data_IF_599690786129
#
_entry.id   IF_599690786129
#
_cell.length_a   1.000
_cell.length_b   1.000
_cell.length_c   1.000
_cell.angle_alpha   90.00
_cell.angle_beta   90.00
_cell.angle_gamma   90.00
#
_symmetry.space_group_name_H-M   'P 1'
#
loop_
_entity.id
_entity.type
_entity.pdbx_description
1 polymer ?
#
# COMPACT_ATOMS: atom_id res chain seq x y z
N UNK A 1 10.56 -7.26 -25.30
CA UNK A 1 12.39 -6.97 -24.91
C UNK A 1 12.71 -5.33 -25.04
N UNK A 2 13.33 -4.45 -23.81
CA UNK A 2 13.38 -3.95 -23.73
C UNK A 2 14.87 -3.43 -24.62
N UNK A 3 14.93 -2.10 -25.22
CA UNK A 3 15.69 -1.51 -26.38
C UNK A 3 17.08 -1.73 -25.82
N UNK A 4 17.69 -2.52 -26.56
CA UNK A 4 19.42 -2.28 -25.84
C UNK A 4 20.08 -1.60 -25.26
N UNK A 5 19.77 -0.23 -25.86
CA UNK A 5 20.45 0.67 -25.52
C UNK A 5 20.14 1.18 -24.13
N UNK A 6 18.78 1.28 -24.14
CA UNK A 6 17.34 1.52 -22.61
C UNK A 6 18.16 0.79 -21.58
N UNK A 7 18.34 -0.74 -22.00
CA UNK A 7 19.20 -1.62 -20.96
C UNK A 7 20.28 -1.07 -20.25
N UNK A 8 21.11 -1.16 -21.15
CA UNK A 8 22.71 -0.53 -21.29
C UNK A 8 22.76 0.83 -19.72
N UNK A 9 21.86 1.43 -20.09
CA UNK A 9 21.56 2.90 -19.52
C UNK A 9 20.72 2.36 -17.78
N UNK A 10 19.92 1.49 -18.03
CA UNK A 10 19.38 0.40 -16.84
C UNK A 10 20.49 0.36 -16.03
N UNK A 11 21.23 -0.49 -16.25
CA UNK A 11 22.26 -1.07 -15.54
C UNK A 11 23.24 -0.54 -14.33
N UNK A 12 23.69 0.65 -15.28
CA UNK A 12 24.12 1.82 -14.80
C UNK A 12 23.07 2.97 -13.51
N UNK A 13 21.80 3.05 -13.43
CA UNK A 13 21.10 3.74 -13.19
C UNK A 13 21.29 3.73 -11.54
N UNK A 14 21.08 4.87 -10.77
CA UNK A 14 21.20 4.30 -9.46
C UNK A 14 20.28 4.90 -8.48
N UNK A 15 19.12 5.34 -9.69
CA UNK A 15 17.73 5.36 -8.86
C UNK A 15 17.03 3.78 -7.89
N UNK A 16 16.95 4.06 -6.57
CA UNK A 16 16.82 3.06 -5.86
C UNK A 16 15.98 1.96 -6.60
N UNK A 17 15.14 2.02 -7.43
CA UNK A 17 14.39 0.69 -8.18
C UNK A 17 15.20 -0.40 -8.60
N UNK A 18 15.81 0.34 -9.34
CA UNK A 18 17.28 -0.35 -9.94
C UNK A 18 18.21 -1.14 -9.08
N UNK A 19 18.76 -0.43 -7.69
CA UNK A 19 19.43 -1.13 -7.02
C UNK A 19 18.95 -1.99 -6.89
N UNK A 20 17.44 -2.08 -6.14
CA UNK A 20 17.05 -3.31 -5.82
C UNK A 20 16.91 -4.37 -6.55
N UNK A 21 16.36 -4.06 -7.90
CA UNK A 21 16.57 -5.18 -9.06
C UNK A 21 17.67 -6.03 -9.33
N UNK A 22 18.56 -5.10 -9.35
CA UNK A 22 19.90 -5.62 -9.68
C UNK A 22 20.41 -6.64 -8.19
N UNK A 23 19.32 -6.98 -7.04
CA UNK A 23 19.54 -7.62 -6.53
C UNK A 23 18.85 -9.25 -6.30
N UNK A 24 17.93 -8.64 -7.45
CA UNK A 24 17.05 -10.00 -8.14
C UNK A 24 17.83 -10.80 -8.75
N UNK A 25 18.75 -9.74 -9.94
CA UNK A 25 19.22 -10.33 -11.38
C UNK A 25 20.43 -11.00 -10.66
N UNK A 26 20.74 -11.22 -9.28
CA UNK A 26 21.91 -11.40 -8.88
C UNK A 26 21.90 -12.60 -8.51
N UNK A 27 20.71 -12.21 -7.32
CA UNK A 27 19.93 -13.69 -7.26
C UNK A 27 19.27 -15.18 -8.17
N UNK A 28 19.44 -14.60 -9.06
CA UNK A 28 19.07 -15.42 -10.71
C UNK A 28 20.30 -16.25 -11.37
N UNK A 29 21.56 -15.27 -10.97
CA UNK A 29 22.84 -15.59 -11.60
C UNK A 29 22.37 -16.35 -12.69
N UNK A 30 22.27 -15.80 -13.85
CA UNK A 30 22.00 -15.89 -15.45
C UNK A 30 21.07 -16.98 -15.15
N UNK A 31 19.95 -17.91 -14.17
CA UNK A 31 19.42 -18.67 -14.48
C UNK A 31 17.75 -18.05 -14.50
N UNK A 32 16.92 -19.05 -15.35
CA UNK A 32 15.38 -18.62 -15.07
C UNK A 32 15.50 -19.48 -14.15
N UNK A 33 14.32 -18.89 -13.06
CA UNK A 33 13.63 -19.86 -12.14
C UNK A 33 12.92 -20.99 -11.88
N UNK A 34 13.09 -22.64 -11.40
CA UNK A 34 12.49 -23.67 -12.29
C UNK A 34 10.91 -23.45 -12.41
N UNK A 35 10.26 -22.19 -11.77
CA UNK A 35 8.57 -21.86 -11.89
C UNK A 35 8.29 -21.12 -12.89
N UNK A 36 8.97 -20.79 -13.67
CA UNK A 36 9.11 -20.22 -15.33
C UNK A 36 9.51 -18.38 -15.16
N UNK A 37 8.99 -17.76 -13.94
CA UNK A 37 9.25 -16.27 -13.63
C UNK A 37 9.98 -16.04 -12.46
N UNK A 38 10.30 -14.52 -11.89
CA UNK A 38 10.64 -14.05 -11.02
C UNK A 38 9.44 -13.87 -9.90
N UNK A 39 8.47 -14.21 -8.96
CA UNK A 39 7.58 -13.57 -8.00
C UNK A 39 8.19 -12.69 -7.29
N UNK A 40 7.56 -11.38 -7.28
CA UNK A 40 7.30 -10.42 -6.24
C UNK A 40 6.44 -10.36 -5.35
N UNK A 41 6.13 -10.30 -4.00
CA UNK A 41 5.07 -10.38 -3.59
C UNK A 41 4.90 -9.22 -2.46
N UNK A 42 3.77 -8.74 -2.33
CA UNK A 42 3.01 -7.79 -1.08
C UNK A 42 2.18 -8.79 -0.19
N UNK A 43 1.93 -8.53 0.97
CA UNK A 43 1.42 -9.16 1.62
C UNK A 43 0.29 -7.72 2.99
N UNK A 44 -1.07 -8.27 2.46
CA UNK A 44 -2.15 -7.67 3.07
C UNK A 44 -2.86 -8.33 4.74
N UNK A 45 -2.85 -8.20 5.78
CA UNK A 45 -3.30 -8.59 6.34
C UNK A 45 -5.40 -8.27 6.23
N UNK A 46 -6.55 -8.23 5.73
CA UNK A 46 -7.69 -8.13 5.74
C UNK A 46 -8.27 -7.85 6.70
N UNK A 47 -8.07 -7.61 7.72
CA UNK A 47 -8.83 -6.93 9.17
C UNK A 47 -9.29 -6.06 9.09
N UNK A 48 -9.38 -5.15 7.96
CA UNK A 48 -9.72 -3.72 7.40
C UNK A 48 -9.35 -3.40 6.42
N UNK A 49 -9.85 -1.68 5.92
CA UNK A 49 -9.77 -1.68 4.54
C UNK A 49 -8.27 -1.17 4.51
N UNK A 50 -7.84 -1.55 3.08
CA UNK A 50 -6.62 -0.58 2.30
C UNK A 50 -6.42 0.52 2.87
N UNK A 51 -5.38 0.61 3.03
CA UNK A 51 -4.64 2.27 3.33
C UNK A 51 -3.62 3.25 2.92
N UNK A 52 -2.89 4.39 3.08
CA UNK A 52 -1.75 4.58 1.73
C UNK A 52 -0.94 3.47 2.48
N UNK A 53 -0.60 2.88 3.55
CA UNK A 53 0.51 1.48 3.62
C UNK A 53 0.90 0.46 2.32
N UNK A 54 -0.42 0.40 2.28
CA UNK A 54 -1.21 -0.52 1.36
C UNK A 54 -0.80 -0.10 0.30
N UNK A 55 -0.97 1.23 -0.67
CA UNK A 55 -0.76 2.03 -2.12
C UNK A 55 1.13 1.73 -1.95
N UNK A 56 1.29 2.01 -0.98
CA UNK A 56 2.93 2.18 -0.82
C UNK A 56 4.24 1.38 -0.99
N UNK A 57 3.37 0.06 -0.29
CA UNK A 57 3.84 -1.13 -0.47
C UNK A 57 3.97 -1.80 -1.95
N UNK A 58 2.64 -2.01 -2.36
CA UNK A 58 1.92 -2.43 -3.99
C UNK A 58 3.10 -1.42 -5.20
N UNK A 59 3.01 0.25 -4.87
CA UNK A 59 3.67 0.69 -5.72
C UNK A 59 5.02 0.62 -5.61
N UNK A 60 5.70 0.44 -4.46
CA UNK A 60 7.58 0.21 -4.73
C UNK A 60 7.24 -0.84 -4.94
N UNK A 61 7.07 -1.92 -5.03
CA UNK A 61 7.15 -3.55 -5.40
C UNK A 61 6.92 -3.52 -6.62
N UNK A 62 5.73 -2.42 -7.41
CA UNK A 62 5.84 -2.18 -9.07
C UNK A 62 6.70 -1.67 -9.12
N UNK A 63 7.17 -1.01 -9.47
CA UNK A 63 8.00 -0.29 -9.17
C UNK A 63 9.87 -1.22 -9.68
N UNK A 64 10.17 -2.07 -8.50
CA UNK A 64 11.21 -2.89 -8.45
C UNK A 64 11.13 -3.68 -9.59
N UNK A 65 9.84 -4.54 -9.44
CA UNK A 65 9.64 -5.24 -10.76
C UNK A 65 9.69 -4.82 -12.23
N UNK A 66 9.19 -3.50 -12.52
CA UNK A 66 9.12 -2.58 -13.63
C UNK A 66 10.77 -2.62 -13.95
N UNK A 67 11.60 -2.14 -12.98
CA UNK A 67 12.70 -2.11 -13.14
C UNK A 67 13.79 -3.32 -13.46
N UNK A 68 13.17 -4.37 -12.42
CA UNK A 68 13.51 -5.64 -13.25
C UNK A 68 13.58 -6.27 -14.68
N UNK A 69 12.24 -6.05 -15.29
CA UNK A 69 12.18 -6.21 -16.38
C UNK A 69 12.79 -5.40 -17.39
N UNK A 70 13.07 -4.31 -17.25
CA UNK A 70 14.46 -3.54 -18.14
C UNK A 70 15.65 -4.20 -18.00
N UNK A 71 15.91 -5.13 -17.16
CA UNK A 71 17.47 -5.59 -16.53
C UNK A 71 17.31 -7.05 -17.30
N UNK A 72 16.21 -7.75 -17.38
CA UNK A 72 16.12 -9.01 -17.67
C UNK A 72 14.80 -9.44 -18.61
N UNK A 73 15.13 -10.65 -18.86
CA UNK A 73 14.07 -10.92 -20.28
C UNK A 73 13.53 -12.16 -19.93
N UNK A 74 13.38 -12.15 -17.91
CA UNK A 74 12.51 -13.27 -17.37
C UNK A 74 11.23 -12.72 -16.81
N UNK A 75 10.24 -13.71 -17.26
CA UNK A 75 8.75 -12.97 -17.27
C UNK A 75 8.61 -12.43 -15.52
N UNK A 76 7.75 -12.00 -15.22
CA UNK A 76 7.69 -11.91 -13.85
C UNK A 76 6.93 -11.78 -13.23
N UNK A 77 5.92 -11.79 -12.06
CA UNK A 77 4.64 -12.04 -11.56
C UNK A 77 4.59 -11.04 -10.33
N UNK A 78 3.61 -10.25 -9.35
CA UNK A 78 3.41 -9.99 -8.49
C UNK A 78 2.79 -10.15 -8.31
N UNK A 79 2.36 -11.10 -6.36
CA UNK A 79 1.21 -11.55 -5.63
C UNK A 79 0.86 -10.45 -4.91
N UNK A 80 -0.55 -9.67 -4.85
CA UNK A 80 -1.01 -9.66 -3.72
C UNK A 80 -1.80 -10.56 -2.77
N UNK A 81 -1.17 -11.04 -1.78
CA UNK A 81 -0.93 -11.73 -0.80
C UNK A 81 -1.98 -11.32 0.20
N UNK A 82 -3.23 -12.45 0.07
CA UNK A 82 -4.19 -12.06 1.73
C UNK A 82 -4.24 -12.90 2.49
N UNK A 83 -3.62 -12.35 3.88
CA UNK A 83 -3.55 -13.05 5.20
C UNK A 83 -4.94 -13.07 5.66
N UNK A 84 -6.22 -13.69 4.80
CA UNK A 84 -7.66 -14.21 4.91
C UNK A 84 -7.70 -14.88 5.99
N UNK A 85 -6.93 -16.12 6.18
CA UNK A 85 -7.27 -17.52 7.12
C UNK A 85 -6.82 -16.53 8.79
N UNK A 86 -6.34 -15.40 8.94
CA UNK A 86 -6.18 -15.35 10.43
C UNK A 86 -7.63 -15.37 10.97
N UNK A 87 -7.40 -15.73 12.26
CA UNK A 87 -7.99 -14.89 12.96
C UNK A 87 -8.71 -14.21 13.10
N UNK A 88 -10.15 -13.76 13.64
CA UNK A 88 -10.15 -12.37 13.83
C UNK A 88 -9.95 -12.03 15.68
N UNK A 89 -8.88 -10.95 15.78
CA UNK A 89 -8.65 -11.11 16.97
C UNK A 89 -9.49 -9.85 17.55
N UNK A 90 -10.25 -9.15 17.13
CA UNK A 90 -10.63 -7.92 17.73
C UNK A 90 -11.67 -7.72 16.67
N UNK A 91 -13.08 -6.87 16.95
CA UNK A 91 -14.36 -5.87 16.02
C UNK A 91 -13.61 -5.30 15.96
N UNK A 92 -13.39 -4.36 14.39
CA UNK A 92 -12.82 -3.07 14.90
C UNK A 92 -14.50 -2.02 14.85
N UNK A 93 -14.08 -0.70 15.01
CA UNK A 93 -15.24 0.06 15.85
C UNK A 93 -15.72 0.46 14.69
N UNK A 94 -15.17 0.73 12.90
CA UNK A 94 -15.68 1.35 12.52
C UNK A 94 -16.44 0.40 11.30
N UNK A 95 -17.15 -0.73 11.93
CA UNK A 95 -18.41 -1.52 11.19
C UNK A 95 -19.35 -1.55 11.81
N UNK A 96 -20.46 -1.75 11.42
CA UNK A 96 -21.76 -2.24 11.77
C UNK A 96 -21.77 -3.40 11.86
N UNK A 97 -22.92 -4.12 12.82
CA UNK A 97 -23.03 -4.94 13.26
C UNK A 97 -22.23 -5.53 14.17
N UNK A 98 -21.95 -4.91 15.04
CA UNK A 98 -20.84 -5.30 15.99
C UNK A 98 -20.93 -6.32 16.63
N UNK A 99 -21.80 -6.93 17.55
CA UNK A 99 -22.28 -8.05 18.74
C UNK A 99 -22.21 -9.37 17.53
N UNK A 100 -22.71 -8.94 16.59
CA UNK A 100 -22.24 -10.18 15.47
C UNK A 100 -20.77 -10.58 15.61
N UNK A 101 -20.26 -9.58 14.97
CA UNK A 101 -18.37 -9.89 14.69
C UNK A 101 -18.06 -10.65 16.09
N UNK A 102 -18.23 -9.93 17.00
CA UNK A 102 -17.81 -10.39 18.90
C UNK A 102 -17.88 -12.08 19.08
N UNK A 103 -19.32 -12.29 18.55
CA UNK A 103 -19.44 -13.88 18.58
C UNK A 103 -18.27 -15.29 17.60
N UNK A 104 -18.37 -14.01 16.68
CA UNK A 104 -16.78 -14.95 16.17
C UNK A 104 -15.20 -14.72 16.25
N UNK A 105 -15.51 -14.18 17.17
CA UNK A 105 -13.58 -13.66 17.25
C UNK A 105 -12.91 -15.26 17.78
N UNK A 106 -11.61 -15.07 17.04
CA UNK A 106 -10.88 -15.98 16.66
C UNK A 106 -11.22 -17.12 15.55
N UNK A 107 -12.28 -17.09 14.93
CA UNK A 107 -12.62 -17.67 13.58
C UNK A 107 -11.58 -16.77 12.87
N UNK A 108 -11.25 -17.82 11.35
CA UNK A 108 -10.88 -17.42 10.34
C UNK A 108 -11.35 -15.94 9.62
N UNK A 109 -10.91 -14.76 9.03
CA UNK A 109 -11.62 -13.80 8.53
C UNK A 109 -12.64 -14.38 7.61
N UNK A 110 -12.19 -15.25 6.40
CA UNK A 110 -13.46 -16.16 5.46
C UNK A 110 -14.14 -17.00 6.25
N UNK A 111 -14.44 -17.05 7.54
CA UNK A 111 -15.37 -17.91 8.01
C UNK A 111 -16.42 -16.67 9.36
N UNK A 112 -15.57 -15.44 9.06
CA UNK A 112 -16.91 -14.45 9.84
C UNK A 112 -17.91 -13.88 9.10
N UNK A 113 -18.92 -14.06 9.14
CA UNK A 113 -20.03 -13.13 8.56
C UNK A 113 -19.60 -11.62 7.96
N UNK A 114 -20.09 -11.46 7.24
CA UNK A 114 -20.22 -9.85 6.27
C UNK A 114 -20.72 -9.06 7.42
N UNK A 115 -20.39 -7.78 8.09
CA UNK A 115 -21.10 -6.96 8.65
C UNK A 115 -22.28 -6.28 8.08
N UNK A 116 -21.89 -6.48 6.69
CA UNK A 116 -22.01 -5.14 6.09
C UNK A 116 -23.45 -5.83 5.02
N UNK A 117 -23.32 -7.21 4.73
CA UNK A 117 -24.52 -7.97 4.42
C UNK A 117 -24.08 -8.33 2.49
N UNK A 118 -22.71 -7.75 1.94
CA UNK A 118 -22.61 -7.45 0.47
C UNK A 118 -21.52 -8.61 -0.15
N UNK A 119 -21.23 -9.34 0.96
CA UNK A 119 -19.79 -10.35 0.52
C UNK A 119 -20.16 -11.45 1.55
N UNK A 120 -19.86 -13.31 1.55
CA UNK A 120 -20.07 -13.97 1.85
C UNK A 120 -19.25 -14.02 2.97
N UNK A 121 -18.62 -13.33 3.36
CA UNK A 121 -17.36 -12.83 4.90
C UNK A 121 -16.82 -11.45 4.57
N UNK A 122 -16.24 -11.60 6.23
CA UNK A 122 -16.13 -10.54 6.08
C UNK A 122 -14.67 -10.46 5.47
N UNK A 123 -13.50 -11.52 5.13
CA UNK A 123 -12.42 -11.45 4.92
C UNK A 123 -12.31 -11.55 3.12
N UNK A 124 -13.51 -11.99 2.44
CA UNK A 124 -14.09 -11.48 1.38
C UNK A 124 -14.55 -10.04 0.86
N UNK A 125 -15.00 -9.24 2.10
CA UNK A 125 -15.58 -7.76 1.95
C UNK A 125 -13.93 -7.71 1.63
N UNK A 126 -13.18 -7.64 2.55
CA UNK A 126 -11.97 -7.08 2.69
C UNK A 126 -11.33 -6.44 1.36
N UNK A 127 -10.96 -8.25 1.01
CA UNK A 127 -10.62 -9.14 -0.37
C UNK A 127 -10.92 -8.04 -1.78
N UNK A 128 -12.80 -7.64 -1.17
CA UNK A 128 -12.44 -7.09 -2.92
C UNK A 128 -12.25 -5.92 -2.61
N UNK A 129 -12.66 -5.08 -2.06
CA UNK A 129 -12.18 -3.98 -1.14
C UNK A 129 -10.65 -3.54 -1.65
N UNK A 130 -8.93 -4.42 -1.49
CA UNK A 130 -8.16 -4.40 -1.92
C UNK A 130 -8.71 -4.29 -3.24
N UNK A 131 -9.07 -5.31 -3.93
CA UNK A 131 -8.68 -5.71 -4.80
C UNK A 131 -9.28 -4.27 -5.96
N UNK A 132 -10.34 -3.26 -5.36
CA UNK A 132 -10.90 -3.09 -6.18
C UNK A 132 -10.11 -1.25 -5.86
N UNK A 133 -9.45 -1.04 -5.20
CA UNK A 133 -8.17 -0.57 -4.75
C UNK A 133 -6.96 -0.63 -5.80
N UNK A 134 -6.46 -1.76 -6.16
CA UNK A 134 -5.07 -2.24 -6.92
C UNK A 134 -6.08 -1.83 -8.10
N UNK A 135 -6.91 -2.21 -8.83
CA UNK A 135 -7.62 -2.19 -9.89
C UNK A 135 -7.44 -0.25 -10.18
N UNK A 136 -8.03 0.38 -9.01
CA UNK A 136 -8.18 1.74 -9.41
C UNK A 136 -7.07 2.66 -9.66
N UNK A 137 -5.99 2.34 -9.06
CA UNK A 137 -4.55 2.67 -9.51
C UNK A 137 -3.75 1.56 -11.00
N UNK A 138 -4.41 0.93 -11.06
CA UNK A 138 -4.36 0.16 -12.15
C UNK A 138 -2.79 -0.79 -12.04
N UNK A 139 -3.05 -1.29 -11.07
CA UNK A 139 -1.91 -2.03 -10.37
C UNK A 139 -2.12 -3.86 -11.19
N UNK A 140 -1.07 -4.15 -12.14
CA UNK A 140 -0.51 -5.60 -12.33
C UNK A 140 -0.40 -6.60 -11.73
N UNK A 141 -1.67 -7.41 -10.95
CA UNK A 141 -1.16 -8.12 -9.95
C UNK A 141 -1.80 -9.56 -10.14
N UNK A 142 -1.56 -10.69 -9.10
CA UNK A 142 -2.08 -12.08 -8.98
C UNK A 142 -2.75 -11.78 -7.66
N UNK A 143 -4.05 -11.69 -7.34
CA UNK A 143 -4.78 -11.76 -5.95
C UNK A 143 -4.44 -13.18 -5.62
N UNK A 144 -4.31 -13.60 -4.74
CA UNK A 144 -3.92 -15.06 -3.82
C UNK A 144 -4.42 -14.98 -2.22
N UNK A 145 -5.41 -15.73 -1.95
CA UNK A 145 -6.12 -15.90 -1.07
C UNK A 145 -4.91 -16.90 -0.07
N UNK A 146 -4.87 -16.47 1.05
CA UNK A 146 -4.26 -17.57 2.08
C UNK A 146 -5.18 -18.99 2.65
N UNK A 147 -6.35 -18.38 2.56
CA UNK A 147 -7.38 -19.54 3.02
C UNK A 147 -7.72 -20.43 1.89
N UNK A 148 -7.37 -20.00 0.46
CA UNK A 148 -7.52 -20.86 -0.46
C UNK A 148 -6.48 -21.64 -0.38
N UNK A 149 -5.03 -21.14 -0.73
CA UNK A 149 -3.89 -21.92 -0.44
C UNK A 149 -3.62 -22.70 0.50
N UNK A 150 -4.37 -22.66 1.87
CA UNK A 150 -4.10 -23.75 2.78
C UNK A 150 -5.24 -25.11 2.42
N UNK A 151 -6.36 -24.08 1.79
CA UNK A 151 -7.81 -25.43 1.89
C UNK A 151 -7.54 -26.30 0.37
N UNK A 152 -7.09 -25.75 -0.55
CA UNK A 152 -6.95 -26.66 -1.99
C UNK A 152 -5.49 -27.50 -1.68
N UNK A 153 -4.74 -26.88 -0.84
CA UNK A 153 -3.62 -27.72 -0.36
C UNK A 153 -1.92 -27.24 -1.29
N UNK A 154 -2.18 -26.52 -1.59
CA UNK A 154 -0.69 -25.13 -2.04
C UNK A 154 0.05 -25.36 -0.89
N UNK A 155 -0.15 -25.33 0.25
CA UNK A 155 0.81 -25.18 0.98
C UNK A 155 1.42 -26.79 2.11
N UNK A 156 0.57 -27.59 1.80
CA UNK A 156 0.80 -29.06 2.14
C UNK A 156 1.52 -29.69 2.12
N UNK A 157 2.78 -29.56 1.41
CA UNK A 157 4.25 -29.91 1.26
C UNK A 157 4.70 -29.27 2.14
N UNK A 158 5.02 -27.76 2.03
CA UNK A 158 5.46 -27.04 2.91
C UNK A 158 5.02 -26.92 4.54
N UNK A 159 3.70 -27.47 4.89
CA UNK A 159 3.81 -27.59 5.82
C UNK A 159 4.06 -29.24 6.79
N UNK A 160 4.00 -30.21 5.82
CA UNK A 160 4.44 -31.06 5.75
C UNK A 160 6.27 -31.42 6.42
N UNK A 161 6.80 -30.30 5.44
CA UNK A 161 8.85 -29.88 5.66
C UNK A 161 8.06 -29.20 7.21
N UNK A 162 7.65 -28.24 7.75
CA UNK A 162 7.19 -27.75 8.86
C UNK A 162 7.48 -28.20 10.12
N UNK A 163 6.46 -29.85 9.87
CA UNK A 163 6.43 -30.52 10.87
C UNK A 163 7.44 -31.64 10.61
N UNK A 164 7.76 -31.54 9.73
CA UNK A 164 9.16 -32.53 9.73
C UNK A 164 10.75 -31.79 10.45
N UNK A 165 10.49 -30.49 10.77
CA UNK A 165 11.36 -29.94 11.07
C UNK A 165 11.22 -28.98 12.39
N UNK A 166 10.48 -29.67 13.05
CA UNK A 166 9.53 -28.87 14.14
C UNK A 166 10.35 -28.53 14.97
N UNK A 167 11.61 -29.21 15.81
CA UNK A 167 12.54 -28.92 16.72
C UNK A 167 12.83 -28.04 16.45
N UNK A 168 13.80 -28.03 15.55
CA UNK A 168 14.44 -26.88 14.62
C UNK A 168 13.90 -25.82 14.20
N UNK A 169 12.54 -25.42 14.11
CA UNK A 169 12.23 -24.44 14.25
C UNK A 169 11.40 -23.43 15.78
N UNK A 170 11.14 -24.64 16.38
CA UNK A 170 11.52 -24.06 17.80
C UNK A 170 12.75 -23.74 18.39
N UNK A 171 13.82 -24.45 17.96
CA UNK A 171 14.84 -23.88 18.62
C UNK A 171 15.10 -22.38 17.93
N UNK A 172 15.00 -21.81 16.67
CA UNK A 172 15.07 -20.84 15.85
C UNK A 172 14.35 -20.00 17.22
N UNK A 173 12.60 -19.79 17.43
CA UNK A 173 11.82 -19.16 17.37
C UNK A 173 11.84 -19.03 19.25
N UNK A 174 11.92 -19.89 19.92
CA UNK A 174 11.84 -19.64 21.28
C UNK A 174 12.75 -18.90 22.10
N UNK A 175 13.90 -18.68 21.47
CA UNK A 175 14.72 -17.51 22.54
C UNK A 175 14.24 -15.80 21.94
N UNK A 176 13.65 -15.86 21.08
CA UNK A 176 13.04 -14.79 20.35
C UNK A 176 11.36 -14.34 21.59
N UNK A 177 11.03 -14.87 22.43
CA UNK A 177 9.96 -14.85 23.29
C UNK A 177 9.61 -14.67 24.67
N UNK A 178 9.36 -13.68 25.09
CA UNK A 178 9.26 -14.01 26.50
C UNK A 178 8.31 -15.30 27.20
N UNK A 179 9.37 -15.19 28.38
CA UNK A 179 8.79 -17.13 29.49
C UNK A 179 7.57 -17.16 29.26
N UNK A 180 6.42 -16.21 30.23
CA UNK A 180 5.49 -17.06 29.43
C UNK A 180 5.00 -17.75 28.17
N UNK A 181 5.27 -17.00 27.30
CA UNK A 181 4.87 -17.66 25.45
C UNK A 181 5.71 -18.48 25.04
N UNK A 182 6.93 -18.83 25.91
CA UNK A 182 7.81 -20.00 25.13
C UNK A 182 7.03 -21.23 25.45
N UNK A 183 6.00 -21.38 27.02
CA UNK A 183 5.88 -22.22 27.35
C UNK A 183 4.54 -23.06 26.88
N UNK A 184 3.96 -22.12 25.80
CA UNK A 184 2.48 -22.14 25.00
C UNK A 184 2.80 -22.15 23.42
N UNK A 185 3.68 -22.15 22.96
CA UNK A 185 4.21 -21.41 21.71
C UNK A 185 4.31 -22.97 20.83
N UNK A 186 3.73 -23.32 19.70
CA UNK A 186 3.60 -24.13 18.68
C UNK A 186 3.68 -23.36 17.00
N UNK A 187 4.70 -23.95 16.39
CA UNK A 187 4.49 -23.45 15.21
C UNK A 187 2.98 -23.17 14.26
N UNK A 188 2.16 -24.50 14.63
CA UNK A 188 0.81 -24.73 14.23
C UNK A 188 0.03 -24.32 15.47
N UNK A 189 -1.22 -23.31 14.37
CA UNK A 189 -2.48 -23.03 15.02
C UNK A 189 -3.54 -23.84 14.59
N UNK A 190 -3.75 -24.76 15.11
CA UNK A 190 -4.93 -25.99 14.46
C UNK A 190 -6.23 -25.02 14.96
N UNK A 191 -7.74 -25.39 13.82
CA UNK A 191 -8.61 -24.88 13.74
C UNK A 191 -9.32 -25.78 14.19
N UNK A 192 -10.15 -25.52 15.46
CA UNK A 192 -11.17 -26.14 16.38
C UNK A 192 -12.37 -27.03 15.46
N UNK A 193 -12.49 -28.10 15.31
CA UNK A 193 -13.65 -28.50 14.24
C UNK A 193 -14.83 -28.54 14.92
N UNK A 194 -15.02 -28.13 16.03
CA UNK A 194 -15.97 -28.38 16.94
C UNK A 194 -16.60 -26.55 16.52
N UNK A 195 -16.24 -25.47 17.04
CA UNK A 195 -16.01 -24.26 17.14
C UNK A 195 -15.46 -23.26 15.27
N UNK A 196 -14.54 -23.57 14.55
CA UNK A 196 -14.09 -22.93 13.98
C UNK A 196 -12.82 -22.22 14.06
N UNK A 197 -12.73 -21.79 15.49
CA UNK A 197 -11.55 -20.87 16.06
C UNK A 197 -10.48 -21.32 16.13
N UNK A 198 -9.35 -20.63 15.21
CA UNK A 198 -8.07 -20.88 15.58
C UNK A 198 -7.24 -20.76 16.65
N UNK A 199 -7.15 -21.75 17.13
CA UNK A 199 -6.42 -22.00 18.64
C UNK A 199 -4.73 -21.96 18.46
N UNK A 200 -4.72 -20.75 19.31
CA UNK A 200 -3.19 -20.92 20.39
C UNK A 200 -2.73 -22.02 21.63
N UNK A 201 -2.51 -22.98 21.04
CA UNK A 201 -2.99 -24.34 22.80
C UNK A 201 -1.18 -24.65 22.28
N UNK A 202 -0.91 -25.20 23.03
CA UNK A 202 0.53 -26.40 22.86
C UNK A 202 0.42 -27.50 22.37
N UNK A 203 1.23 -28.19 21.92
CA UNK A 203 1.46 -29.29 20.86
C UNK A 203 1.54 -30.16 21.82
N UNK A 204 0.88 -31.20 22.13
CA UNK A 204 1.23 -32.47 23.11
C UNK A 204 1.98 -33.64 22.16
N UNK A 205 1.39 -33.69 21.07
CA UNK A 205 2.42 -34.81 20.13
C UNK A 205 2.51 -34.72 18.74
N UNK A 206 3.45 -35.10 17.66
CA UNK A 206 3.14 -34.83 16.86
C UNK A 206 3.28 -36.11 15.92
N UNK A 207 2.98 -36.93 14.70
CA UNK A 207 3.28 -37.89 14.19
C UNK A 207 3.58 -37.11 12.27
N UNK A 208 4.85 -37.41 12.29
CA UNK A 208 5.15 -36.28 10.90
C UNK A 208 5.12 -37.80 9.57
N UNK A 209 4.54 -38.90 10.22
CA UNK A 209 4.11 -39.90 8.75
C UNK A 209 3.12 -39.81 8.43
N UNK A 210 2.68 -39.48 9.71
CA UNK A 210 0.65 -39.23 9.31
C UNK A 210 0.33 -37.98 8.77
N UNK A 211 1.00 -36.84 9.34
CA UNK A 211 1.35 -35.25 9.37
C UNK A 211 0.08 -34.91 10.05
N UNK A 212 -0.07 -34.88 11.13
CA UNK A 212 -1.00 -34.61 12.48
C UNK A 212 -0.22 -34.21 13.76
N UNK A 213 -1.03 -33.78 14.02
CA UNK A 213 -0.65 -32.85 15.63
C UNK A 213 -1.69 -33.00 16.92
N UNK A 214 -1.50 -33.20 17.73
CA UNK A 214 -2.82 -33.21 18.48
C UNK A 214 -2.46 -32.55 19.89
N UNK A 215 -3.41 -31.54 20.39
CA UNK A 215 -3.58 -30.94 21.34
C UNK A 215 -4.44 -30.82 22.28
N UNK A 216 -4.70 -30.39 23.62
CA UNK A 216 -5.85 -30.24 23.91
C UNK A 216 -7.39 -29.34 23.92
N UNK A 217 -8.22 -29.96 23.84
CA UNK A 217 -9.34 -28.75 23.65
C UNK A 217 -9.32 -27.99 25.02
N UNK A 218 -9.65 -26.50 24.88
CA UNK A 218 -9.60 -25.96 25.80
C UNK A 218 -10.83 -26.08 26.64
N UNK A 219 -11.86 -25.75 25.50
CA UNK A 219 -12.73 -26.27 26.80
C UNK A 219 -13.33 -27.17 27.44
N UNK A 220 -13.17 -28.66 26.77
CA UNK A 220 -13.23 -29.73 27.42
C UNK A 220 -12.56 -30.21 27.86
N UNK A 221 -10.69 -30.09 27.53
CA UNK A 221 -9.68 -31.15 27.86
C UNK A 221 -9.94 -32.25 27.33
N UNK A 222 -10.26 -32.45 26.31
CA UNK A 222 -10.23 -33.85 25.58
C UNK A 222 -8.62 -33.79 24.31
N UNK A 223 -8.29 -35.04 24.57
CA UNK A 223 -7.68 -34.55 23.09
C UNK A 223 -7.92 -34.90 21.61
N UNK A 224 -7.40 -33.55 21.14
CA UNK A 224 -7.77 -33.55 19.34
C UNK A 224 -6.67 -34.07 18.60
N UNK A 225 -6.77 -34.89 17.54
CA UNK A 225 -5.85 -35.03 16.36
C UNK A 225 -6.02 -34.15 15.35
N UNK A 226 -5.26 -33.95 14.56
CA UNK A 226 -5.87 -33.15 13.66
C UNK A 226 -4.81 -32.93 12.71
N UNK A 227 -4.91 -33.24 10.78
CA UNK A 227 -3.73 -32.95 10.09
C UNK A 227 -3.53 -31.58 10.03
N UNK A 228 -2.14 -31.06 9.82
CA UNK A 228 -1.28 -29.92 9.66
C UNK A 228 -1.61 -29.37 7.77
N UNK A 229 -2.19 -30.36 7.06
CA UNK A 229 -2.69 -29.74 5.71
C UNK A 229 -4.26 -29.74 5.69
N UNK A 230 -4.90 -29.13 4.49
CA UNK A 230 -6.19 -28.88 4.07
C UNK A 230 -7.36 -27.84 4.93
N UNK A 231 -6.51 -27.09 5.02
CA UNK A 231 -6.79 -26.04 6.01
C UNK A 231 -7.23 -26.13 7.57
N UNK A 232 -6.89 -27.41 7.86
CA UNK A 232 -6.82 -28.10 9.47
C UNK A 232 -6.03 -27.10 10.59
N UNK A 233 -5.08 -26.59 10.06
CA UNK A 233 -4.23 -25.93 10.74
C UNK A 233 -3.95 -24.99 9.92
N UNK A 234 -3.40 -23.54 10.64
CA UNK A 234 -3.03 -22.58 10.19
C UNK A 234 -1.49 -22.41 10.77
N UNK A 235 -0.53 -21.43 10.61
CA UNK A 235 0.44 -21.26 10.82
C UNK A 235 0.83 -20.01 11.84
N UNK A 236 1.67 -20.01 12.91
CA UNK A 236 1.96 -18.73 13.56
C UNK A 236 2.74 -18.04 12.22
N UNK A 237 2.28 -16.26 12.53
CA UNK A 237 2.81 -15.37 11.58
C UNK A 237 4.01 -15.12 11.24
N UNK A 238 5.07 -15.54 11.78
CA UNK A 238 6.44 -15.79 11.25
C UNK A 238 6.68 -17.08 10.76
N UNK A 239 5.98 -17.93 11.00
CA UNK A 239 6.69 -19.47 10.56
C UNK A 239 5.59 -19.58 9.42
N UNK A 240 4.79 -18.60 8.79
CA UNK A 240 3.60 -18.86 8.13
C UNK A 240 4.07 -17.85 7.13
N UNK A 241 4.54 -16.92 7.41
CA UNK A 241 5.29 -16.16 6.32
C UNK A 241 6.95 -16.77 5.53
N UNK A 242 7.60 -17.43 6.40
CA UNK A 242 8.73 -18.44 5.73
C UNK A 242 8.12 -19.70 5.12
N UNK A 243 6.62 -20.19 5.81
CA UNK A 243 6.20 -20.93 4.90
C UNK A 243 5.83 -20.48 3.40
N UNK A 244 5.24 -19.88 3.17
CA UNK A 244 4.74 -18.66 2.14
C UNK A 244 5.88 -18.59 1.15
N UNK A 245 6.95 -18.01 1.81
CA UNK A 245 8.13 -17.79 1.04
C UNK A 245 8.60 -19.31 0.41
N UNK A 246 8.98 -19.79 1.02
CA UNK A 246 9.34 -21.62 0.64
C UNK A 246 8.20 -21.75 -0.29
N UNK A 247 7.02 -21.98 0.06
CA UNK A 247 5.99 -22.57 -0.96
C UNK A 247 5.36 -21.91 -2.31
N UNK A 248 5.73 -20.30 -2.20
CA UNK A 248 5.97 -20.17 -3.74
C UNK A 248 7.04 -19.84 -4.21
N UNK A 249 7.96 -20.23 -3.54
CA UNK A 249 9.23 -19.81 -3.94
C UNK A 249 9.39 -18.39 -4.41
N UNK A 250 9.36 -17.16 -3.32
CA UNK A 250 9.22 -15.99 -3.51
C UNK A 250 10.96 -15.51 -3.52
N UNK A 251 10.71 -14.67 -4.65
CA UNK A 251 12.35 -13.87 -4.83
C UNK A 251 12.55 -12.40 -4.48
N UNK A 252 11.59 -11.75 -4.52
CA UNK A 252 11.60 -10.37 -3.69
C UNK A 252 9.87 -9.82 -3.06
N UNK A 253 10.93 -9.46 -1.40
CA UNK A 253 9.45 -9.26 -0.90
C UNK A 253 9.83 -7.62 0.40
N UNK A 254 9.23 -6.47 0.02
CA UNK A 254 9.70 -5.88 0.69
C UNK A 254 9.03 -5.69 2.32
N UNK A 255 9.28 -4.85 3.26
CA UNK A 255 8.07 -4.79 4.56
C UNK A 255 8.71 -3.46 4.87
N UNK A 256 7.68 -3.09 5.92
CA UNK A 256 8.06 -2.26 6.81
C UNK A 256 9.39 -2.20 7.82
N UNK A 257 9.71 -1.32 8.12
CA UNK A 257 11.22 -0.97 8.86
C UNK A 257 10.31 -2.09 10.83
N UNK A 258 9.42 -1.93 10.73
CA UNK A 258 8.68 -2.50 12.08
C UNK A 258 8.71 -3.86 12.27
N UNK A 259 8.85 -4.73 11.02
CA UNK A 259 9.01 -6.10 10.68
C UNK A 259 10.20 -6.49 10.31
N UNK A 260 11.37 -5.83 10.85
CA UNK A 260 12.96 -6.20 10.33
C UNK A 260 13.30 -7.62 11.58
N UNK A 261 12.30 -7.48 12.90
CA UNK A 261 12.55 -8.37 13.48
C UNK A 261 11.80 -9.80 12.91
N UNK A 262 10.99 -9.61 12.39
CA UNK A 262 10.25 -11.27 11.49
C UNK A 262 10.44 -11.03 10.56
N UNK A 263 11.03 -10.13 9.54
CA UNK A 263 12.20 -10.81 8.40
C UNK A 263 13.20 -11.65 8.58
N UNK A 264 14.04 -11.30 9.78
CA UNK A 264 14.74 -11.97 10.45
C UNK A 264 14.45 -13.53 10.68
N UNK A 265 13.70 -13.03 11.58
CA UNK A 265 13.34 -14.67 11.87
C UNK A 265 12.63 -15.27 10.93
N UNK A 266 11.59 -15.11 10.17
CA UNK A 266 11.30 -15.69 8.90
C UNK A 266 12.41 -16.67 7.70
N UNK A 267 13.36 -15.60 7.17
CA UNK A 267 14.38 -16.21 6.88
C UNK A 267 15.49 -17.05 7.81
N UNK A 268 15.66 -17.41 9.04
CA UNK A 268 16.21 -18.29 9.58
C UNK A 268 15.36 -19.77 9.44
N UNK A 269 13.89 -19.31 9.37
CA UNK A 269 13.03 -20.41 9.44
C UNK A 269 12.84 -21.08 7.82
N UNK A 270 13.04 -20.00 6.96
CA UNK A 270 13.11 -20.46 5.71
C UNK A 270 14.34 -21.56 5.21
N UNK A 271 15.54 -20.97 6.03
CA UNK A 271 16.74 -21.50 5.95
C UNK A 271 17.24 -22.92 5.97
N UNK A 272 15.97 -22.41 7.39
CA UNK A 272 16.00 -24.54 8.14
C UNK A 272 15.01 -24.79 6.94
N UNK A 273 14.34 -24.98 6.32
CA UNK A 273 13.36 -25.23 5.55
C UNK A 273 13.83 -25.67 4.17
N UNK A 274 15.47 -25.29 3.95
CA UNK A 274 16.02 -25.48 3.46
C UNK A 274 15.90 -24.53 1.72
N UNK A 275 15.78 -23.30 1.68
CA UNK A 275 15.37 -22.78 0.90
C UNK A 275 16.39 -21.19 1.15
N UNK A 276 16.66 -20.47 0.19
CA UNK A 276 17.11 -19.13 0.11
C UNK A 276 16.27 -18.05 0.39
N UNK A 277 15.96 -17.43 1.36
CA UNK A 277 15.38 -16.19 1.68
C UNK A 277 14.94 -14.92 0.21
N UNK A 278 13.76 -14.50 0.36
CA UNK A 278 13.74 -13.38 -1.18
C UNK A 278 14.60 -11.74 -0.69
N UNK A 279 14.96 -11.94 -1.63
CA UNK A 279 15.39 -10.30 -1.33
C UNK A 279 14.75 -9.52 -1.03
N UNK A 280 15.10 -8.23 -0.66
CA UNK A 280 14.01 -7.19 -0.34
C UNK A 280 14.68 -6.09 0.56
N UNK A 281 13.96 -4.70 1.01
CA UNK A 281 14.90 -3.78 1.89
C UNK A 281 13.14 -3.40 2.74
N UNK A 282 13.37 -3.12 3.60
CA UNK A 282 12.62 -2.34 4.79
C UNK A 282 12.51 -1.00 4.62
N UNK A 283 11.43 -0.50 4.31
CA UNK A 283 11.04 1.17 4.29
C UNK A 283 10.41 1.65 5.67
N UNK A 284 11.11 2.74 5.67
CA UNK A 284 10.47 3.63 6.98
C UNK A 284 8.84 3.77 7.03
N UNK A 285 8.71 4.00 8.30
CA UNK A 285 7.11 4.04 8.91
C UNK A 285 7.09 5.87 8.79
N UNK A 286 5.90 6.21 8.66
CA UNK A 286 4.91 7.60 7.95
C UNK A 286 4.59 8.03 9.80
N UNK A 287 4.99 9.06 9.99
CA UNK A 287 4.61 9.97 11.32
C UNK A 287 3.72 10.98 10.84
N UNK A 288 3.02 10.96 11.98
CA UNK A 288 1.63 12.45 11.85
C UNK A 288 2.53 13.81 11.87
N UNK A 289 1.07 14.98 11.67
CA UNK A 289 1.95 15.92 12.08
C UNK A 289 2.64 16.24 13.30
N UNK A 290 2.54 15.48 14.77
CA UNK A 290 3.36 16.18 15.67
C UNK A 290 4.50 15.16 15.93
N UNK A 291 4.82 13.81 14.48
CA UNK A 291 6.15 13.40 14.32
C UNK A 291 6.04 12.00 15.03
N UNK A 292 4.35 11.68 16.06
CA UNK A 292 3.68 10.27 16.16
C UNK A 292 3.95 9.23 15.45
N UNK A 293 3.79 8.04 15.47
CA UNK A 293 3.89 6.92 14.82
C UNK A 293 2.38 7.04 14.27
N UNK A 294 1.99 6.98 13.08
CA UNK A 294 0.68 6.42 11.97
C UNK A 294 0.51 5.07 12.76
N UNK A 295 -0.88 5.08 13.59
CA UNK A 295 -1.32 3.61 13.35
C UNK A 295 -3.04 3.60 12.99
N UNK A 296 -3.94 2.66 12.69
CA UNK A 296 -4.98 2.19 12.38
C UNK A 296 -6.09 2.50 13.87
N UNK A 297 -5.28 1.74 14.76
CA UNK A 297 -6.03 2.20 15.62
C UNK A 297 -6.34 3.36 17.00
N UNK A 298 -5.00 4.29 16.38
CA UNK A 298 -5.38 5.92 16.56
C UNK A 298 -6.11 6.81 15.74
N UNK A 299 -6.22 6.29 14.34
CA UNK A 299 -6.81 7.12 13.34
C UNK A 299 -6.32 8.42 13.01
N UNK A 300 -4.92 8.77 13.62
CA UNK A 300 -4.39 9.62 12.88
C UNK A 300 -3.37 9.80 11.50
N UNK A 301 -4.12 9.15 10.85
CA UNK A 301 -3.39 8.89 9.74
C UNK A 301 -4.00 9.45 8.57
N UNK A 302 -3.60 10.09 7.13
CA UNK A 302 -4.47 9.93 6.13
C UNK A 302 -4.71 9.51 5.14
N UNK A 303 -5.99 9.01 4.93
CA UNK A 303 -6.51 8.52 4.12
C UNK A 303 -6.27 8.28 2.58
N UNK A 304 -6.37 7.36 1.58
CA UNK A 304 -5.92 7.27 0.19
C UNK A 304 -6.95 8.23 -0.23
N UNK A 305 -8.35 8.03 0.32
CA UNK A 305 -9.60 9.07 -0.48
C UNK A 305 -8.87 10.35 -0.35
N UNK A 306 -9.13 10.44 0.82
CA UNK A 306 -8.61 11.89 1.26
C UNK A 306 -7.52 13.11 0.68
N UNK A 307 -6.72 12.38 0.45
CA UNK A 307 -5.52 12.61 -0.75
C UNK A 307 -5.87 12.98 -2.25
N UNK A 308 -6.85 11.81 -2.58
CA UNK A 308 -7.30 11.73 -4.13
C UNK A 308 -8.01 12.75 -4.28
N UNK A 309 -8.93 13.30 -3.28
CA UNK A 309 -9.60 14.41 -2.87
C UNK A 309 -9.07 15.94 -3.15
N UNK A 310 -8.02 16.34 -2.46
CA UNK A 310 -7.40 17.60 -2.92
C UNK A 310 -6.02 17.23 -3.60
N UNK A 311 -5.60 16.38 -4.40
CA UNK A 311 -4.18 15.90 -5.24
C UNK A 311 -4.56 14.40 -5.65
N UNK A 312 -3.18 14.62 -6.99
CA UNK A 312 -3.42 13.97 -8.21
C UNK A 312 -2.80 12.91 -7.38
N UNK A 313 -3.12 10.96 -8.67
CA UNK A 313 -2.56 10.33 -7.27
C UNK A 313 -0.97 10.09 -7.88
N UNK A 314 -0.76 10.71 -8.96
CA UNK A 314 0.71 10.71 -9.10
C UNK A 314 1.55 11.67 -7.92
N UNK A 315 0.75 12.46 -7.51
CA UNK A 315 1.38 12.95 -5.95
C UNK A 315 1.59 12.58 -5.30
N UNK A 316 0.64 11.51 -4.63
CA UNK A 316 1.07 10.40 -3.75
C UNK A 316 1.87 9.53 -4.19
N UNK A 317 2.10 8.94 -5.65
CA UNK A 317 2.92 8.08 -5.86
C UNK A 317 4.39 8.80 -5.53
N UNK A 318 4.29 10.44 -6.14
CA UNK A 318 5.67 10.52 -5.87
C UNK A 318 6.27 10.60 -4.65
N UNK A 319 5.28 10.70 -3.26
CA UNK A 319 5.79 10.91 -1.90
C UNK A 319 6.03 9.38 -1.57
N UNK A 320 5.56 8.59 -2.04
CA UNK A 320 5.72 7.57 -1.70
C UNK A 320 7.15 6.78 -2.26
N UNK A 321 7.56 7.29 -3.71
CA UNK A 321 8.94 7.12 -4.19
C UNK A 321 9.71 7.66 -3.80
N UNK A 322 9.79 8.88 -3.45
CA UNK A 322 10.97 9.84 -2.82
C UNK A 322 11.46 9.10 -1.09
N UNK A 323 13.00 8.49 -1.07
CA UNK A 323 13.07 8.69 0.38
C UNK A 323 12.70 7.49 1.04
N UNK A 324 12.13 6.06 0.32
CA UNK A 324 11.86 5.24 1.14
C UNK A 324 12.41 4.74 1.85
N UNK A 325 13.76 4.93 2.65
CA UNK A 325 13.89 4.67 4.02
C UNK A 325 14.08 5.37 4.69
N UNK A 326 13.75 6.67 4.89
CA UNK A 326 13.64 7.56 5.39
C UNK A 326 12.21 8.33 6.45
N UNK A 327 11.47 8.27 7.23
CA UNK A 327 10.78 9.01 8.02
C UNK A 327 10.39 9.85 7.42
N UNK A 328 9.01 10.00 7.29
CA UNK A 328 8.26 11.17 6.88
C UNK A 328 6.87 11.67 7.19
N UNK A 329 6.72 12.72 8.01
CA UNK A 329 5.74 12.85 8.12
C UNK A 329 4.64 12.74 6.93
N UNK A 330 3.44 12.34 7.48
CA UNK A 330 1.88 12.35 6.53
C UNK A 330 0.99 12.69 7.13
N UNK A 331 0.39 13.96 6.96
CA UNK A 331 -0.35 14.89 7.01
C UNK A 331 -0.98 15.60 6.22
N UNK A 332 -2.20 16.63 5.97
CA UNK A 332 -2.70 17.15 5.17
C UNK A 332 -1.91 18.39 4.40
N UNK A 333 -1.13 18.83 5.19
CA UNK A 333 -0.30 20.35 4.14
C UNK A 333 0.67 19.93 3.60
N UNK A 334 1.24 18.28 3.16
CA UNK A 334 1.92 17.51 2.21
C UNK A 334 1.44 17.29 1.04
N UNK A 335 -0.02 17.14 0.71
CA UNK A 335 -0.87 17.17 -0.50
C UNK A 335 0.17 18.40 -1.45
N UNK A 336 0.12 19.63 -1.15
CA UNK A 336 -0.04 21.06 -2.33
C UNK A 336 1.75 20.57 -2.54
N UNK A 337 2.37 20.46 -1.39
CA UNK A 337 3.76 20.53 -1.82
C UNK A 337 4.30 19.42 -2.89
N UNK A 338 3.81 17.87 -2.19
CA UNK A 338 3.69 16.90 -3.02
C UNK A 338 3.70 16.80 -4.83
N UNK A 339 2.46 17.86 -4.81
CA UNK A 339 1.64 17.96 -5.98
C UNK A 339 2.86 18.96 -6.56
N UNK A 340 3.45 19.93 -6.05
CA UNK A 340 4.15 20.89 -6.84
C UNK A 340 5.74 20.18 -7.40
N UNK A 341 6.20 19.45 -6.13
CA UNK A 341 7.55 18.65 -6.42
C UNK A 341 6.77 17.87 -7.88
N UNK A 342 6.29 16.95 -7.98
CA UNK A 342 5.81 16.17 -8.98
C UNK A 342 5.47 17.12 -10.14
N UNK A 343 5.03 18.05 -10.20
CA UNK A 343 5.73 18.72 -11.28
C UNK A 343 6.52 19.76 -11.80
N UNK A 344 7.38 20.13 -10.61
CA UNK A 344 8.66 20.09 -11.00
C UNK A 344 9.64 19.01 -11.60
N UNK A 345 9.05 17.85 -11.08
CA UNK A 345 9.84 16.59 -11.60
C UNK A 345 9.67 16.47 -13.30
N UNK A 346 8.44 16.40 -13.47
CA UNK A 346 7.66 16.47 -14.76
C UNK A 346 8.45 17.39 -15.53
N UNK A 347 8.38 18.35 -15.39
CA UNK A 347 8.75 19.61 -16.08
C UNK A 347 10.40 19.53 -16.49
N UNK A 348 11.18 19.03 -15.50
CA UNK A 348 12.87 18.51 -15.71
C UNK A 348 13.02 16.94 -16.96
N UNK A 349 12.11 16.47 -16.89
CA UNK A 349 11.96 14.94 -17.22
C UNK A 349 11.87 15.74 -18.52
N UNK A 350 11.11 15.99 -19.31
CA UNK A 350 10.78 16.59 -20.54
C UNK A 350 12.34 17.33 -21.17
N UNK A 351 12.93 17.85 -20.60
CA UNK A 351 14.66 18.08 -20.89
C UNK A 351 15.72 17.29 -20.58
N UNK A 352 15.60 16.28 -20.05
CA UNK A 352 16.66 15.35 -19.41
C UNK A 352 16.93 14.58 -20.13
N UNK A 353 18.08 14.11 -20.80
CA UNK A 353 18.55 13.01 -21.17
C UNK A 353 18.59 11.51 -20.58
N UNK A 354 18.32 10.62 -21.61
CA UNK A 354 17.60 9.62 -21.22
C UNK A 354 18.17 8.63 -19.68
N UNK A 355 19.30 8.82 -19.77
CA UNK A 355 20.16 8.33 -18.17
C UNK A 355 19.91 9.37 -17.18
N UNK A 356 19.84 10.43 -17.48
CA UNK A 356 19.21 11.68 -16.66
C UNK A 356 17.34 11.16 -16.43
N UNK A 357 16.76 10.68 -17.13
CA UNK A 357 15.26 10.25 -17.22
C UNK A 357 14.85 9.15 -16.02
N UNK A 358 16.33 7.81 -16.38
CA UNK A 358 16.27 6.99 -15.34
C UNK A 358 16.38 7.00 -14.28
N UNK A 359 16.92 8.24 -14.05
CA UNK A 359 16.99 8.42 -12.36
C UNK A 359 15.85 9.96 -11.85
N UNK A 360 15.39 9.95 -12.67
CA UNK A 360 13.69 11.12 -12.16
C UNK A 360 13.11 10.40 -12.03
N UNK A 361 12.34 10.64 -11.00
CA UNK A 361 10.99 9.39 -10.24
C UNK A 361 9.90 9.51 -11.14
N UNK A 362 9.66 10.34 -12.52
CA UNK A 362 8.32 10.93 -13.03
C UNK A 362 8.46 9.61 -14.11
N UNK A 363 10.02 8.98 -14.48
CA UNK A 363 10.20 7.98 -15.31
C UNK A 363 9.63 6.46 -14.53
N UNK A 364 9.38 6.05 -13.22
CA UNK A 364 9.34 5.02 -12.62
C UNK A 364 7.98 5.35 -12.66
N UNK A 365 6.95 6.36 -12.31
CA UNK A 365 5.43 6.35 -11.70
C UNK A 365 4.86 6.24 -13.35
N UNK A 366 5.23 6.85 -14.54
CA UNK A 366 5.03 6.77 -15.22
C UNK A 366 5.13 5.51 -16.40
N UNK A 367 5.91 4.61 -16.08
CA UNK A 367 6.40 3.27 -16.92
C UNK A 367 7.48 4.13 -17.94
N UNK A 368 8.26 5.31 -17.96
CA UNK A 368 8.54 6.14 -19.13
C UNK A 368 7.68 6.89 -19.89
N UNK A 369 6.70 6.89 -19.30
CA UNK A 369 5.68 6.97 -20.77
C UNK A 369 4.86 8.75 -20.09
N UNK A 370 5.51 9.79 -19.25
CA UNK A 370 4.24 10.70 -18.28
C UNK A 370 3.91 11.68 -19.62
N UNK A 371 2.67 12.24 -19.23
CA UNK A 371 1.97 13.50 -19.98
C UNK A 371 3.30 14.29 -20.03
N UNK A 372 2.71 14.73 -21.49
CA UNK A 372 3.25 16.06 -22.34
C UNK A 372 2.81 17.24 -22.31
N UNK A 373 1.51 17.43 -21.08
CA UNK A 373 1.33 18.81 -21.01
C UNK A 373 2.38 19.77 -20.53
N UNK A 374 2.00 20.81 -21.19
CA UNK A 374 3.48 22.17 -20.51
C UNK A 374 2.85 22.12 -19.15
N UNK A 375 3.49 22.64 -17.99
CA UNK A 375 2.67 23.11 -17.05
C UNK A 375 3.37 24.38 -16.92
N UNK A 376 2.83 25.41 -16.67
CA UNK A 376 3.09 27.20 -16.48
C UNK A 376 2.60 27.72 -15.53
N UNK A 377 1.84 26.53 -14.48
CA UNK A 377 1.70 27.01 -13.17
C UNK A 377 1.15 25.63 -12.09
N UNK A 378 1.86 26.11 -11.33
CA UNK A 378 2.12 25.30 -9.96
C UNK A 378 0.68 25.09 -9.07
N UNK A 379 0.75 24.68 -8.45
CA UNK A 379 -0.41 23.88 -7.33
C UNK A 379 -0.51 25.14 -6.48
N UNK A 380 0.54 25.47 -5.67
CA UNK A 380 0.23 26.38 -4.99
C UNK A 380 0.01 27.78 -5.66
N UNK A 381 0.10 28.52 -6.72
CA UNK A 381 -0.70 29.00 -7.11
C UNK A 381 -1.90 29.38 -7.75
N UNK A 382 -2.37 28.12 -8.02
CA UNK A 382 -4.17 27.63 -7.89
C UNK A 382 -4.73 27.97 -7.03
N UNK A 383 -3.98 27.51 -5.85
CA UNK A 383 -4.34 27.08 -4.46
C UNK A 383 -4.80 29.08 -3.52
N UNK A 384 -3.56 29.75 -4.01
CA UNK A 384 -3.71 31.17 -3.57
C UNK A 384 -4.65 31.78 -4.52
N UNK A 385 -4.58 31.61 -5.80
CA UNK A 385 -5.81 32.18 -6.68
C UNK A 385 -6.88 32.12 -6.46
N UNK A 386 -7.40 30.53 -5.76
CA UNK A 386 -8.60 30.24 -5.50
C UNK A 386 -9.36 30.88 -4.01
N UNK A 387 -7.58 30.95 -3.63
CA UNK A 387 -8.32 31.46 -2.24
C UNK A 387 -8.73 33.14 -2.79
N UNK A 388 -7.98 33.96 -3.21
CA UNK A 388 -8.31 35.47 -3.45
C UNK A 388 -9.24 35.21 -4.35
N UNK A 389 -9.75 35.44 -5.17
CA UNK A 389 -11.00 35.41 -6.25
C UNK A 389 -12.35 34.61 -5.25
N UNK A 390 -11.77 34.00 -4.19
CA UNK A 390 -13.24 33.15 -3.37
C UNK A 390 -13.65 31.95 -4.89
N UNK A 391 -12.66 31.24 -5.46
CA UNK A 391 -13.52 30.77 -6.28
C UNK A 391 -14.17 29.29 -5.81
N UNK A 392 -15.66 29.22 -6.21
CA UNK A 392 -16.29 28.34 -5.72
C UNK A 392 -16.73 27.50 -7.29
N UNK A 393 -15.92 27.84 -7.94
CA UNK A 393 -16.36 26.60 -9.56
C UNK A 393 -14.49 26.91 -10.34
N UNK A 394 -14.87 26.13 -11.31
CA UNK A 394 -12.97 25.57 -12.00
C UNK A 394 -13.64 26.91 -12.90
N UNK A 395 -14.37 27.73 -13.60
CA UNK A 395 -14.69 28.86 -14.45
C UNK A 395 -14.26 30.02 -14.10
N UNK A 396 -14.53 30.41 -12.86
CA UNK A 396 -13.46 31.00 -12.23
C UNK A 396 -11.64 31.65 -12.04
N UNK A 397 -11.26 30.22 -11.90
CA UNK A 397 -9.81 30.01 -11.93
C UNK A 397 -9.56 29.80 -13.58
N UNK A 398 -10.14 29.33 -14.49
CA UNK A 398 -9.79 29.55 -15.89
C UNK A 398 -10.17 30.51 -16.33
N UNK A 399 -10.78 31.20 -16.17
CA UNK A 399 -11.27 32.96 -16.36
C UNK A 399 -9.73 33.52 -16.64
N UNK A 400 -9.01 33.71 -14.65
CA UNK A 400 -7.87 34.35 -15.14
C UNK A 400 -6.70 33.47 -15.62
N UNK A 401 -6.74 32.02 -15.75
CA UNK A 401 -5.69 31.36 -16.60
C UNK A 401 -5.92 31.83 -18.17
N UNK A 402 -7.01 32.15 -18.83
CA UNK A 402 -6.98 32.66 -20.04
C UNK A 402 -6.85 34.05 -20.41
N UNK A 403 -6.58 34.70 -18.91
CA UNK A 403 -6.00 36.25 -19.38
C UNK A 403 -4.42 36.26 -19.17
N UNK A 404 -3.84 35.03 -19.20
CA UNK A 404 -2.30 34.88 -19.36
C UNK A 404 -2.16 34.12 -20.20
N UNK A 405 -2.79 32.85 -20.95
CA UNK A 405 -2.62 31.84 -22.06
C UNK A 405 -4.21 31.41 -22.52
N UNK A 406 -4.25 32.47 -23.28
CA UNK A 406 -5.15 32.61 -24.32
C UNK A 406 -5.52 31.15 -24.74
N UNK A 407 -4.73 30.54 -25.50
CA UNK A 407 -4.59 29.02 -25.88
C UNK A 407 -4.89 28.10 -25.04
N UNK A 408 -4.79 28.38 -23.54
CA UNK A 408 -5.06 27.12 -22.83
C UNK A 408 -6.72 26.56 -22.43
N UNK A 409 -7.01 25.21 -22.67
CA UNK A 409 -8.43 24.98 -22.09
C UNK A 409 -8.34 24.00 -21.17
N UNK A 410 -9.20 23.39 -21.08
CA UNK A 410 -9.48 22.61 -19.99
C UNK A 410 -9.10 21.20 -20.77
N UNK A 411 -9.76 21.24 -21.83
CA UNK A 411 -9.05 20.16 -23.10
C UNK A 411 -8.15 19.49 -23.67
N UNK A 412 -7.31 21.00 -23.75
CA UNK A 412 -5.93 20.68 -24.38
C UNK A 412 -5.22 20.67 -23.23
N UNK A 413 -5.85 20.80 -21.73
CA UNK A 413 -4.58 21.03 -20.78
C UNK A 413 -4.67 20.29 -19.31
N UNK A 414 -5.39 18.99 -19.51
CA UNK A 414 -5.76 18.46 -18.43
C UNK A 414 -5.40 18.28 -17.71
N UNK A 415 -4.18 17.92 -17.33
CA UNK A 415 -3.53 17.75 -16.09
C UNK A 415 -3.98 18.92 -14.95
N UNK A 416 -3.72 20.30 -15.95
CA UNK A 416 -4.05 21.72 -15.33
C UNK A 416 -5.30 21.62 -14.76
N UNK A 417 -6.28 21.08 -15.66
CA UNK A 417 -7.81 21.26 -15.18
C UNK A 417 -7.90 20.52 -13.82
N UNK A 418 -7.17 19.42 -13.95
CA UNK A 418 -7.55 18.28 -12.47
C UNK A 418 -6.92 19.29 -11.53
N UNK A 419 -5.91 19.88 -11.20
CA UNK A 419 -5.02 20.86 -10.54
C UNK A 419 -6.21 22.21 -10.03
N UNK A 420 -6.56 22.41 -11.12
CA UNK A 420 -7.97 23.79 -10.39
C UNK A 420 -8.64 23.37 -10.10
N UNK A 421 -9.45 21.58 -10.23
CA UNK A 421 -10.48 21.02 -9.49
C UNK A 421 -9.69 21.34 -8.10
N UNK A 422 -9.11 20.35 -8.06
CA UNK A 422 -8.26 20.04 -6.34
C UNK A 422 -8.20 21.65 -6.25
N UNK A 423 -7.68 22.46 -6.73
CA UNK A 423 -7.23 23.69 -6.01
C UNK A 423 -8.86 24.52 -5.26
N UNK A 424 -9.91 24.50 -6.08
CA UNK A 424 -11.17 24.47 -5.70
C UNK A 424 -11.78 23.96 -4.67
N UNK A 425 -11.51 22.67 -4.40
CA UNK A 425 -11.97 21.53 -3.68
C UNK A 425 -11.29 22.19 -2.21
N UNK A 426 -9.86 22.34 -2.19
CA UNK A 426 -9.19 22.82 -1.25
C UNK A 426 -9.56 23.76 -0.52
N UNK A 427 -10.28 25.27 -1.24
CA UNK A 427 -10.61 26.88 -1.04
C UNK A 427 -11.92 26.41 0.06
N UNK A 428 -12.66 25.32 -0.69
CA UNK A 428 -14.07 25.36 -0.29
C UNK A 428 -13.93 24.73 1.11
N UNK A 429 -13.13 23.80 1.31
CA UNK A 429 -13.62 22.85 2.21
C UNK A 429 -12.35 23.50 3.48
N UNK A 430 -11.17 24.05 3.45
CA UNK A 430 -9.77 24.37 3.84
C UNK A 430 -9.91 25.46 4.58
N UNK A 431 -9.87 26.70 3.38
CA UNK A 431 -10.11 28.29 3.57
C UNK A 431 -11.19 28.80 3.25
N UNK A 432 -12.25 28.58 3.16
CA UNK A 432 -13.40 29.46 3.18
C UNK A 432 -13.96 29.14 4.50
N UNK A 433 -14.41 28.09 5.15
CA UNK A 433 -15.14 28.15 6.53
C UNK A 433 -13.74 28.60 7.41
N UNK A 434 -12.99 29.11 7.39
CA UNK A 434 -11.57 29.39 8.03
C UNK A 434 -11.38 31.04 8.20
N UNK A 435 -12.42 31.90 6.83
CA UNK A 435 -12.05 33.01 6.43
C UNK A 435 -12.85 34.04 7.18
N UNK A 436 -11.70 34.80 8.19
CA UNK A 436 -12.96 35.69 8.58
C UNK A 436 -12.43 37.43 8.13
N UNK A 437 -13.80 38.32 7.93
CA UNK A 437 -13.78 38.89 7.38
C UNK A 437 -14.22 40.40 8.34
N UNK A 438 -13.36 41.39 8.58
CA UNK A 438 -13.65 42.50 9.05
C UNK A 438 -14.75 43.86 8.45
N UNK A 439 -15.27 44.22 9.18
CA UNK A 439 -16.34 45.05 8.98
C UNK A 439 -15.50 46.11 7.94
N UNK A 440 -15.63 46.78 6.78
CA UNK A 440 -15.34 47.73 6.23
C UNK A 440 -15.19 49.07 6.79
N UNK A 441 -14.20 49.89 7.44
CA UNK A 441 -14.66 50.60 8.05
C UNK A 441 -14.99 52.39 6.87
N UNK A 442 -15.62 53.11 7.28
CA UNK A 442 -16.24 54.19 7.05
C UNK A 442 -15.65 54.12 5.57
N UNK A 443 -14.46 54.96 5.45
CA UNK A 443 -13.74 55.49 4.44
C UNK A 443 -13.49 54.31 3.16
N UNK A 444 -13.66 53.01 3.87
CA UNK A 444 -13.24 51.93 2.85
C UNK A 444 -14.54 51.60 2.08
N UNK A 445 -15.23 51.49 3.16
CA UNK A 445 -17.18 51.23 2.60
C UNK A 445 -17.29 52.26 1.53
N UNK A 446 -17.19 53.88 1.43
CA UNK A 446 -17.30 54.53 0.63
C UNK A 446 -15.73 54.65 -0.71
N UNK A 447 -15.07 54.08 -0.87
CA UNK A 447 -14.32 53.57 -1.53
C UNK A 447 -14.71 52.44 -2.27
N UNK A 448 -14.95 51.10 -1.74
CA UNK A 448 -15.82 50.16 -2.54
C UNK A 448 -16.95 50.30 -2.94
N UNK A 449 -17.68 51.38 -2.45
CA UNK A 449 -19.24 52.02 -2.98
C UNK A 449 -19.16 52.66 -3.88
N UNK A 450 -18.50 53.42 -4.25
CA UNK A 450 -17.46 54.31 -5.55
C UNK A 450 -16.87 53.29 -7.19
N UNK A 451 -16.47 52.23 -6.44
CA UNK A 451 -15.66 51.30 -7.19
C UNK A 451 -16.89 50.46 -7.87
N UNK A 452 -17.81 49.94 -7.28
CA UNK A 452 -18.87 49.13 -7.46
C UNK A 452 -19.36 50.24 -8.02
N UNK A 453 -20.18 51.40 -8.29
CA UNK A 453 -20.83 52.17 -9.05
C UNK A 453 -20.03 52.88 -10.28
N UNK A 454 -18.93 52.33 -10.36
CA UNK A 454 -17.93 52.89 -11.22
C UNK A 454 -18.10 51.62 -12.48
N UNK A 455 -17.86 50.24 -11.46
CA UNK A 455 -18.06 48.96 -12.58
C UNK A 455 -19.11 48.75 -13.45
N UNK A 456 -20.69 49.00 -12.15
CA UNK A 456 -21.98 49.12 -13.04
C UNK A 456 -22.19 50.12 -14.13
N UNK A 457 -21.70 51.15 -14.17
CA UNK A 457 -21.60 52.31 -14.95
C UNK A 457 -20.69 51.07 -16.30
N UNK A 458 -19.69 50.75 -16.66
CA UNK A 458 -19.15 50.31 -17.56
C UNK A 458 -19.84 49.55 -18.45
N UNK A 459 -19.91 49.57 -20.07
CA UNK A 459 -20.64 48.49 -20.71
C UNK A 459 -20.20 47.43 -20.32
N UNK A 460 -21.14 46.16 -20.78
CA UNK A 460 -21.24 44.72 -20.98
C UNK A 460 -20.35 44.53 -20.81
N UNK A 461 -19.58 44.56 -22.05
CA UNK A 461 -18.64 43.79 -22.86
C UNK A 461 -16.84 45.03 -22.93
N UNK A 462 -17.66 45.79 -21.80
CA UNK A 462 -16.02 46.33 -20.98
C UNK A 462 -14.67 45.22 -20.58
N UNK A 463 -13.69 45.46 -21.01
CA UNK A 463 -12.80 44.42 -20.35
C UNK A 463 -12.50 45.36 -18.98
N UNK A 464 -13.13 44.95 -17.83
CA UNK A 464 -12.08 45.48 -16.31
C UNK A 464 -11.06 45.45 -16.11
#
# INVERSE_FOLDING_TARGET
MTDPALRELAENARAWPFEEARKVVKRLAGKTPDKGYVLFETGYGPSGLPHIGTFGEVARTTWVRRAFEMLSDVPTRLFAFSDDMDGMRRVPSNVPNQDMLQAHLGKPLTAVPDPFGTHESFGHHNNARLRQFLDDFGFDYDFVSSTECYNEGRFDGALREILARYDAILGAVLPTLGEERRQTYSPFLPICPRTGVVLQVPILAQDVAAGTIVYADPDSGAKVEVPVTGGHCKLQWKCDWAMRWYALDVDYEMSGKDLIDSVTLSSKIERILGARPPEGFNYELFLDEEGERISKSKGNGLAVEEWLTYGAPESLALFMYQNPRRAKRLYFDVIPKSTDDYLAFLGKFAEEAPDKQLENPIWHLHHGAPPREAQTLNFSILLNLASVCHAEDKSVIWGYIKAYAPEASAESHPVLDGLVGYAVTYYKDFVRPNKTYRPAEPAERAALQDLRDKLAALPADSDP
#
